data_IF_974136353554
#
_entry.id   IF_974136353554
#
_cell.length_a   1.000
_cell.length_b   1.000
_cell.length_c   1.000
_cell.angle_alpha   90.00
_cell.angle_beta   90.00
_cell.angle_gamma   90.00
#
_symmetry.space_group_name_H-M   'P 1'
#
loop_
_entity.id
_entity.type
_entity.pdbx_description
1 polymer ?
#
# COMPACT_ATOMS: atom_id res chain seq x y z
N UNK A 1 12.06 -29.02 -7.84
CA UNK A 1 11.18 -28.86 -6.35
C UNK A 1 10.07 -28.16 -7.14
N UNK A 2 9.07 -29.22 -6.34
CA UNK A 2 7.38 -28.97 -6.18
C UNK A 2 7.10 -27.54 -5.35
N UNK A 3 6.54 -26.34 -6.43
CA UNK A 3 5.90 -25.23 -5.81
C UNK A 3 4.30 -25.78 -5.13
N UNK A 4 4.07 -25.68 -3.80
CA UNK A 4 2.69 -25.31 -3.87
C UNK A 4 1.85 -24.66 -4.25
N UNK A 5 0.46 -24.85 -4.12
CA UNK A 5 -0.26 -23.20 -4.70
C UNK A 5 0.06 -22.35 -3.79
N UNK A 6 0.44 -21.05 -3.98
CA UNK A 6 0.96 -19.70 -3.14
C UNK A 6 -0.25 -19.50 -2.67
N UNK A 7 0.30 -18.88 -0.98
CA UNK A 7 -0.90 -18.44 0.02
C UNK A 7 0.14 -17.20 0.01
N UNK A 8 0.36 -16.48 -0.86
CA UNK A 8 1.26 -15.63 -0.83
C UNK A 8 0.59 -14.05 0.46
N UNK A 9 -0.67 -14.11 -0.04
CA UNK A 9 -1.17 -12.78 0.85
C UNK A 9 -1.47 -12.94 2.27
N UNK A 10 -1.90 -14.58 2.89
CA UNK A 10 -1.69 -15.11 4.22
C UNK A 10 -0.03 -14.56 4.56
N UNK A 11 0.85 -15.39 3.58
CA UNK A 11 2.13 -15.51 4.48
C UNK A 11 2.79 -13.68 4.77
N UNK A 12 2.34 -12.82 3.29
CA UNK A 12 2.56 -11.49 3.95
C UNK A 12 1.60 -10.49 4.91
N UNK A 13 0.98 -11.28 5.94
CA UNK A 13 0.08 -10.35 6.64
C UNK A 13 0.45 -9.90 7.76
N UNK A 14 1.98 -10.01 7.79
CA UNK A 14 2.58 -9.67 8.80
C UNK A 14 3.45 -8.91 8.01
N UNK A 15 4.15 -8.34 6.71
CA UNK A 15 4.73 -7.80 5.91
C UNK A 15 4.52 -5.97 6.72
N UNK A 16 5.72 -5.41 6.41
CA UNK A 16 5.25 -3.84 6.61
C UNK A 16 4.29 -3.41 5.38
N UNK A 17 3.69 -2.15 5.20
CA UNK A 17 3.37 -1.96 4.21
C UNK A 17 4.00 -0.64 4.15
N UNK A 18 4.65 0.02 2.71
CA UNK A 18 4.31 1.18 2.39
C UNK A 18 3.48 2.05 1.51
N UNK A 19 3.07 3.04 2.25
CA UNK A 19 1.78 3.88 1.05
C UNK A 19 2.33 5.30 0.62
N UNK A 20 1.69 5.32 -0.41
CA UNK A 20 2.27 6.57 -1.23
C UNK A 20 0.80 7.08 -2.03
N UNK A 21 0.64 8.59 -2.12
CA UNK A 21 -0.29 8.88 -3.18
C UNK A 21 0.20 9.06 -4.44
N UNK A 22 1.32 8.98 -4.70
CA UNK A 22 1.73 9.11 -6.14
C UNK A 22 3.07 7.97 -6.04
N UNK A 23 2.98 7.23 -7.50
CA UNK A 23 4.35 6.16 -7.74
C UNK A 23 4.66 7.02 -9.35
N UNK A 24 5.81 7.21 -9.44
CA UNK A 24 6.42 7.67 -10.75
C UNK A 24 5.88 6.89 -11.85
N UNK A 25 5.71 7.55 -12.87
CA UNK A 25 5.03 6.67 -14.30
C UNK A 25 5.63 5.43 -14.85
N UNK A 26 6.85 4.95 -14.03
CA UNK A 26 7.41 3.88 -15.02
C UNK A 26 6.85 2.44 -14.07
N UNK A 27 6.02 2.88 -13.32
CA UNK A 27 5.44 1.39 -12.30
C UNK A 27 4.44 0.81 -12.79
N UNK A 28 4.67 0.36 -13.98
CA UNK A 28 2.88 -0.44 -14.48
C UNK A 28 3.16 -1.68 -13.46
N UNK A 29 2.57 -1.65 -12.70
CA UNK A 29 1.87 -3.09 -11.46
C UNK A 29 0.55 -3.62 -12.53
N UNK A 30 1.45 -4.88 -13.13
CA UNK A 30 0.02 -5.65 -13.47
C UNK A 30 -1.21 -5.71 -12.72
N UNK A 31 -2.54 -5.94 -12.86
CA UNK A 31 -3.85 -5.98 -12.16
C UNK A 31 -3.83 -7.28 -11.43
N UNK A 32 -3.62 -7.01 -10.23
CA UNK A 32 -3.72 -8.66 -9.41
C UNK A 32 -2.43 -8.65 -8.92
N UNK A 33 -1.48 -8.35 -9.33
CA UNK A 33 -0.11 -8.47 -8.74
C UNK A 33 0.12 -7.57 -7.26
N UNK A 34 0.86 -7.71 -6.96
CA UNK A 34 1.69 -7.43 -5.56
C UNK A 34 3.29 -6.80 -5.61
N UNK A 35 2.88 -5.07 -5.35
CA UNK A 35 3.45 -4.83 -5.33
C UNK A 35 4.80 -4.40 -4.38
N UNK A 36 6.00 -4.74 -4.32
CA UNK A 36 7.12 -4.52 -3.10
C UNK A 36 8.12 -3.30 -3.18
N UNK A 37 8.68 -2.70 -2.42
CA UNK A 37 9.57 -2.18 -2.64
C UNK A 37 10.84 -1.93 -1.59
N UNK A 38 11.91 -1.70 -1.71
CA UNK A 38 13.39 -1.68 -0.83
C UNK A 38 14.08 -0.65 -1.15
N UNK A 39 15.30 -0.59 -0.60
CA UNK A 39 16.36 0.27 -0.49
C UNK A 39 17.47 -0.30 -1.07
N UNK A 40 17.22 -2.01 -1.44
CA UNK A 40 18.38 -2.78 -1.93
C UNK A 40 17.49 -3.55 -3.18
N UNK A 41 18.20 -4.49 -3.91
CA UNK A 41 17.51 -4.91 -5.85
C UNK A 41 16.70 -6.38 -4.82
N UNK A 42 15.49 -6.15 -5.22
CA UNK A 42 14.51 -7.41 -5.02
C UNK A 42 14.38 -8.17 -6.45
N UNK A 43 13.53 -9.55 -5.87
CA UNK A 43 13.23 -10.50 -6.49
C UNK A 43 11.64 -10.59 -6.94
N UNK A 44 11.76 -10.90 -8.16
CA UNK A 44 10.03 -10.99 -8.34
C UNK A 44 10.14 -10.98 -10.14
N UNK A 45 8.40 -11.00 -10.51
CA UNK A 45 8.44 -11.61 -12.26
C UNK A 45 8.53 -10.48 -12.73
N UNK A 46 8.57 -9.18 -12.37
CA UNK A 46 9.28 -7.81 -12.88
C UNK A 46 10.00 -7.09 -11.73
N UNK A 47 10.78 -6.80 -12.16
CA UNK A 47 11.87 -5.65 -11.44
C UNK A 47 12.28 -4.37 -12.41
N UNK A 48 12.01 -3.39 -11.34
CA UNK A 48 12.01 -1.78 -11.77
C UNK A 48 12.47 -1.08 -10.90
N UNK A 49 13.47 0.01 -11.62
CA UNK A 49 14.03 0.92 -10.58
C UNK A 49 13.44 2.53 -10.84
N UNK A 50 13.15 3.15 -10.10
CA UNK A 50 12.17 4.91 -10.32
C UNK A 50 13.27 5.67 -10.71
N UNK A 51 12.88 6.75 -11.59
CA UNK A 51 13.49 7.21 -12.68
C UNK A 51 14.22 8.47 -11.06
N UNK A 52 13.16 8.43 -10.30
CA UNK A 52 13.75 10.00 -9.68
C UNK A 52 13.89 9.47 -7.99
N UNK A 53 14.21 8.36 -7.94
CA UNK A 53 14.88 8.27 -6.21
C UNK A 53 15.73 7.19 -6.40
N UNK A 54 16.92 7.63 -6.15
CA UNK A 54 18.40 6.98 -6.22
C UNK A 54 18.13 6.32 -5.40
N UNK A 55 18.27 4.79 -5.17
CA UNK A 55 18.55 3.91 -3.94
C UNK A 55 16.87 3.33 -3.69
N UNK A 56 15.60 3.13 -4.52
CA UNK A 56 15.09 2.28 -4.52
C UNK A 56 14.13 1.46 -5.39
N UNK A 57 14.41 0.27 -5.10
CA UNK A 57 13.81 -1.09 -5.74
C UNK A 57 12.87 -1.69 -5.65
N UNK A 58 11.86 -2.40 -6.91
CA UNK A 58 10.67 -2.48 -7.06
C UNK A 58 10.48 -3.32 -7.28
N UNK A 59 9.49 -4.76 -6.99
CA UNK A 59 9.38 -5.83 -7.59
C UNK A 59 8.07 -6.11 -7.61
N UNK A 60 7.45 -6.70 -8.58
CA UNK A 60 5.75 -7.28 -8.64
C UNK A 60 5.98 -8.55 -8.61
N UNK A 61 5.20 -9.31 -7.39
CA UNK A 61 5.12 -10.68 -7.32
C UNK A 61 3.51 -11.03 -7.66
N UNK A 62 3.29 -12.04 -8.77
CA UNK A 62 2.00 -12.77 -9.10
C UNK A 62 1.32 -13.50 -7.91
N UNK A 63 0.54 -13.31 -7.26
CA UNK A 63 -0.09 -14.25 -6.21
C UNK A 63 -0.17 -15.57 -6.74
N UNK A 64 -0.99 -15.74 -7.88
CA UNK A 64 -1.11 -17.47 -8.27
C UNK A 64 -0.09 -17.97 -9.00
N UNK A 65 1.09 -17.36 -9.06
CA UNK A 65 2.57 -17.85 -9.21
C UNK A 65 3.14 -18.33 -7.74
N UNK A 66 3.52 -19.95 -7.64
CA UNK A 66 4.35 -20.65 -6.67
C UNK A 66 5.39 -20.30 -6.04
N UNK A 67 6.39 -19.64 -7.49
CA UNK A 67 7.65 -19.08 -6.72
C UNK A 67 7.37 -17.67 -5.83
N UNK A 68 6.12 -16.86 -6.10
CA UNK A 68 6.11 -15.47 -5.08
C UNK A 68 6.40 -15.54 -4.02
N UNK A 69 6.04 -16.30 -3.31
CA UNK A 69 6.14 -16.66 -1.89
C UNK A 69 7.93 -17.06 -1.73
N UNK A 70 8.56 -17.22 -2.24
CA UNK A 70 10.27 -17.60 -2.47
C UNK A 70 10.75 -15.84 -2.40
N UNK A 71 9.96 -15.51 -3.42
CA UNK A 71 10.45 -14.05 -3.52
C UNK A 71 10.12 -13.23 -2.76
N UNK A 72 8.82 -13.01 -1.85
CA UNK A 72 8.39 -12.64 -1.30
C UNK A 72 9.37 -12.77 0.54
N UNK A 73 9.27 -14.00 0.77
CA UNK A 73 10.66 -14.23 1.59
C UNK A 73 11.85 -13.70 1.27
N UNK A 74 12.48 -13.64 0.68
CA UNK A 74 14.10 -13.31 0.21
C UNK A 74 13.01 -11.34 0.33
N UNK A 75 12.66 -11.07 -0.39
CA UNK A 75 12.60 -9.78 0.10
C UNK A 75 12.31 -9.09 0.90
N UNK A 76 11.13 -9.92 2.13
CA UNK A 76 11.25 -9.22 3.68
C UNK A 76 13.11 -9.51 4.01
N UNK A 77 13.57 -10.13 3.72
CA UNK A 77 14.76 -10.14 4.52
C UNK A 77 15.90 -8.87 3.94
N UNK A 78 15.47 -7.86 2.90
CA UNK A 78 16.26 -6.76 2.24
C UNK A 78 15.64 -5.68 2.64
N UNK A 79 14.28 -5.66 4.17
CA UNK A 79 13.23 -4.85 4.33
C UNK A 79 12.90 -4.56 3.24
N UNK A 80 11.98 -5.48 2.20
CA UNK A 80 11.05 -5.41 1.37
C UNK A 80 9.92 -4.81 2.22
N UNK A 81 9.02 -4.25 1.58
CA UNK A 81 7.63 -3.19 2.28
C UNK A 81 6.34 -4.04 0.61
N UNK A 82 5.35 -3.94 1.39
CA UNK A 82 4.12 -3.74 0.62
C UNK A 82 4.07 -2.56 0.13
N UNK A 83 3.51 -2.36 -1.03
CA UNK A 83 3.47 -1.18 -1.40
C UNK A 83 1.68 -0.78 -2.05
N UNK A 84 1.21 0.06 -1.31
CA UNK A 84 -0.03 0.63 -1.25
C UNK A 84 -0.14 1.97 -2.08
N UNK A 85 -0.78 2.10 -3.18
CA UNK A 85 -0.92 3.49 -3.85
C UNK A 85 -2.48 3.74 -3.56
N UNK A 86 -2.64 4.90 -3.11
CA UNK A 86 -3.97 5.22 -2.48
C UNK A 86 -4.14 6.88 -3.03
N UNK A 87 -5.45 7.26 -3.70
CA UNK A 87 -5.44 8.49 -3.74
C UNK A 87 -5.55 9.50 -2.55
N UNK A 88 -5.69 10.99 -2.93
CA UNK A 88 -5.39 11.60 -1.58
C UNK A 88 -6.38 11.33 -0.63
N UNK A 89 -8.02 11.83 -1.17
CA UNK A 89 -9.08 11.44 -0.56
C UNK A 89 -9.15 10.19 0.10
N UNK A 90 -9.16 8.88 -0.22
CA UNK A 90 -8.79 7.62 0.61
C UNK A 90 -7.39 7.46 1.57
N UNK A 91 -6.13 8.65 1.28
CA UNK A 91 -5.08 8.83 2.31
C UNK A 91 -6.17 9.28 3.30
N UNK A 92 -6.52 10.40 2.78
CA UNK A 92 -7.52 11.47 4.37
C UNK A 92 -8.43 11.09 4.97
N UNK A 93 -8.78 9.61 4.33
CA UNK A 93 -9.76 9.04 5.66
C UNK A 93 -8.91 8.20 6.29
N UNK A 94 -7.95 7.50 5.57
CA UNK A 94 -6.88 6.42 6.73
C UNK A 94 -6.48 7.13 7.59
N UNK A 95 -5.68 8.38 7.22
CA UNK A 95 -5.15 9.25 8.42
C UNK A 95 -5.95 9.38 9.31
N UNK A 96 -7.37 10.17 8.55
CA UNK A 96 -7.72 10.43 9.92
C UNK A 96 -9.04 9.64 10.82
N UNK A 97 -8.78 8.21 10.31
CA UNK A 97 -9.49 6.86 11.22
C UNK A 97 -9.40 7.11 12.51
N UNK A 98 -9.74 7.23 13.55
CA UNK A 98 -10.09 7.39 14.83
C UNK A 98 -9.43 8.61 15.64
N UNK A 99 -9.42 9.42 14.71
CA UNK A 99 -8.58 10.74 14.75
C UNK A 99 -9.68 11.61 15.41
N UNK A 100 -9.76 12.54 16.67
CA UNK A 100 -10.48 12.68 17.56
C UNK A 100 -10.70 14.16 16.84
N UNK A 101 -10.05 14.73 15.92
CA UNK A 101 -10.48 16.10 15.37
C UNK A 101 -10.91 16.18 13.81
N UNK A 102 -11.75 14.82 13.31
CA UNK A 102 -11.93 14.32 12.21
C UNK A 102 -12.81 15.37 11.66
N UNK A 103 -14.00 15.84 12.17
CA UNK A 103 -14.86 16.76 11.68
C UNK A 103 -14.62 18.51 11.82
N UNK A 104 -13.01 18.57 12.34
CA UNK A 104 -12.70 20.40 11.93
C UNK A 104 -12.13 19.90 10.76
N UNK A 105 -10.94 18.70 10.71
CA UNK A 105 -10.47 18.23 9.34
C UNK A 105 -11.41 18.55 8.23
N UNK A 106 -12.30 17.77 8.57
CA UNK A 106 -13.58 17.51 7.27
C UNK A 106 -14.03 18.88 6.60
N UNK A 107 -14.14 20.02 7.33
CA UNK A 107 -15.14 20.95 7.90
C UNK A 107 -13.86 22.04 6.68
N UNK A 108 -12.38 21.97 6.50
CA UNK A 108 -11.87 22.67 5.44
C UNK A 108 -11.73 21.95 4.28
N UNK A 109 -11.43 22.78 3.48
CA UNK A 109 -11.12 22.84 1.53
C UNK A 109 -10.34 21.93 1.99
N UNK A 110 -10.30 20.94 0.29
CA UNK A 110 -9.51 19.54 0.05
C UNK A 110 -7.80 20.00 -0.03
N UNK A 111 -7.42 21.23 -0.43
CA UNK A 111 -6.04 21.35 -0.68
C UNK A 111 -5.50 21.82 0.64
N UNK A 112 -6.21 22.49 1.71
CA UNK A 112 -5.39 23.21 2.67
C UNK A 112 -5.69 21.97 3.74
N UNK A 113 -6.59 21.09 3.47
CA UNK A 113 -6.33 19.99 4.56
C UNK A 113 -5.51 18.98 3.98
N UNK A 114 -5.27 18.63 2.78
CA UNK A 114 -4.38 18.04 2.24
C UNK A 114 -2.54 18.26 2.89
N UNK A 115 -2.99 19.55 2.57
CA UNK A 115 -1.19 20.15 3.04
C UNK A 115 -0.71 19.92 4.70
N UNK A 116 -1.65 19.78 5.05
CA UNK A 116 -1.80 19.89 6.68
C UNK A 116 -0.95 18.31 7.15
N UNK A 117 -2.14 17.52 6.29
CA UNK A 117 -2.43 15.80 6.35
C UNK A 117 -1.32 15.32 5.35
N UNK A 118 -0.60 15.48 4.83
CA UNK A 118 0.30 14.99 3.56
C UNK A 118 1.49 14.32 4.10
N UNK A 119 2.20 15.15 5.48
CA UNK A 119 3.06 14.39 6.25
C UNK A 119 2.62 13.09 7.17
N UNK A 120 1.56 13.30 7.06
CA UNK A 120 0.77 12.08 8.38
C UNK A 120 0.61 10.42 7.45
N UNK A 121 1.32 10.60 5.95
CA UNK A 121 1.02 9.43 5.19
C UNK A 121 2.05 8.78 6.24
N UNK A 122 3.41 9.50 6.82
CA UNK A 122 4.29 8.44 7.64
C UNK A 122 3.22 7.34 8.89
N UNK A 123 2.42 8.17 9.30
CA UNK A 123 2.04 7.32 10.25
C UNK A 123 1.36 5.87 9.89
N UNK A 124 1.33 5.88 8.62
CA UNK A 124 0.69 4.75 7.78
C UNK A 124 2.10 3.58 7.61
N UNK A 125 2.93 4.25 7.43
CA UNK A 125 4.17 3.17 6.71
C UNK A 125 4.36 1.93 8.09
N UNK A 126 5.01 1.12 7.80
CA UNK A 126 5.56 0.01 8.78
C UNK A 126 4.03 -0.61 8.86
N UNK A 127 2.71 0.02 9.08
CA UNK A 127 1.78 -0.76 9.61
C UNK A 127 2.09 -2.22 9.35
N UNK A 128 1.42 -3.41 9.72
CA UNK A 128 1.66 -5.00 9.19
C UNK A 128 0.23 -4.74 8.03
N UNK A 129 0.31 -5.49 6.79
CA UNK A 129 -0.85 -5.77 5.69
C UNK A 129 -1.43 -6.18 6.22
N UNK A 130 -1.95 -7.17 6.64
CA UNK A 130 -3.00 -7.17 7.22
C UNK A 130 -3.96 -6.49 8.09
N UNK A 131 -3.59 -5.53 9.36
CA UNK A 131 -3.89 -4.52 9.45
C UNK A 131 -4.32 -3.18 8.91
N UNK A 132 -3.29 -2.89 8.13
CA UNK A 132 -3.39 -2.09 6.68
C UNK A 132 -4.58 -2.38 5.92
N UNK A 133 -4.92 -3.31 5.65
CA UNK A 133 -6.26 -4.29 4.86
C UNK A 133 -7.52 -3.79 5.61
N UNK A 134 -7.71 -4.04 6.39
CA UNK A 134 -8.89 -3.86 8.06
C UNK A 134 -8.67 -2.62 7.50
N UNK A 135 -8.03 -1.62 8.00
CA UNK A 135 -8.42 -0.31 8.08
C UNK A 135 -8.54 0.38 6.66
N UNK A 136 -8.32 -0.28 5.30
CA UNK A 136 -8.46 -0.06 4.43
C UNK A 136 -10.10 0.05 3.67
N UNK A 137 -10.26 -1.25 4.15
CA UNK A 137 -12.19 -1.92 3.55
C UNK A 137 -12.97 -1.22 4.84
N UNK A 138 -12.45 -1.04 5.79
CA UNK A 138 -13.27 -0.10 6.82
C UNK A 138 -13.61 1.49 5.88
N UNK A 139 -12.41 2.34 5.42
CA UNK A 139 -12.66 3.19 4.86
C UNK A 139 -13.03 3.09 4.10
N UNK A 140 -12.96 1.87 2.75
CA UNK A 140 -13.67 1.84 1.56
C UNK A 140 -15.33 1.33 1.69
N UNK A 141 -15.84 0.59 2.22
CA UNK A 141 -16.77 0.45 3.26
C UNK A 141 -17.72 1.56 3.84
N UNK A 142 -17.56 2.35 4.35
CA UNK A 142 -17.85 3.74 5.03
C UNK A 142 -18.03 4.49 3.81
N UNK A 143 -17.22 4.34 2.94
CA UNK A 143 -17.82 5.55 1.56
C UNK A 143 -18.74 4.93 0.83
N UNK A 144 -19.16 3.61 1.04
CA UNK A 144 -20.25 3.00 0.56
C UNK A 144 -21.60 3.22 0.72
N UNK A 145 -21.51 3.25 2.16
CA UNK A 145 -22.47 3.10 2.97
C UNK A 145 -23.56 4.78 2.48
N UNK A 146 -22.24 5.88 2.63
CA UNK A 146 -22.61 7.05 2.40
C UNK A 146 -23.21 7.87 1.09
N UNK A 147 -23.17 7.06 0.07
CA UNK A 147 -23.90 6.83 -1.36
C UNK A 147 -25.09 6.54 -0.99
N UNK A 148 -25.87 5.38 -0.26
CA UNK A 148 -26.76 4.45 -0.48
C UNK A 148 -27.96 5.58 0.50
N UNK A 149 -27.91 6.13 1.50
CA UNK A 149 -28.29 7.32 2.21
C UNK A 149 -28.76 8.68 1.62
N UNK A 150 -27.95 9.08 0.33
CA UNK A 150 -28.40 9.96 -0.08
C UNK A 150 -28.71 10.05 -1.89
N UNK A 151 -29.40 8.84 -1.52
CA UNK A 151 -30.83 8.51 -2.89
C UNK A 151 -31.90 8.43 -2.49
#
# INVERSE_FOLDING_TARGET
MQYAQSNLLSFLAHAPVAVTTNLDHGTETPSGHILMNAARPLLGQTTFQGDFLRGRFYATLDPEDSISEVFARENLKLDGKVVFVVDRATATELILDGCRYRSQYMAMEEEERWSILRDRISDLQDMPLAGFMDKLAKVKGSATENQTQAA
#
